data_IF_226019678363
#
_entry.id   IF_226019678363
#
_cell.length_a   1.000
_cell.length_b   1.000
_cell.length_c   1.000
_cell.angle_alpha   90.00
_cell.angle_beta   90.00
_cell.angle_gamma   90.00
#
_symmetry.space_group_name_H-M   'P 1'
#
loop_
_entity.id
_entity.type
_entity.pdbx_description
1 polymer ?
#
# COMPACT_ATOMS: atom_id res chain seq x y z
N UNK A 1 10.17 20.19 -10.99
CA UNK A 1 10.64 18.93 -11.69
C UNK A 1 10.15 17.93 -10.21
N UNK A 2 9.25 17.17 -10.85
CA UNK A 2 9.05 16.18 -9.47
C UNK A 2 9.78 14.60 -9.47
N UNK A 3 10.65 14.93 -8.65
CA UNK A 3 11.82 14.02 -8.35
C UNK A 3 11.28 13.09 -7.30
N UNK A 4 10.11 12.67 -6.66
CA UNK A 4 9.75 11.43 -6.05
C UNK A 4 8.55 11.08 -6.67
N UNK A 5 8.83 9.86 -7.56
CA UNK A 5 7.43 8.69 -7.55
C UNK A 5 7.46 7.70 -6.39
N UNK A 6 7.06 7.82 -5.25
CA UNK A 6 6.66 7.16 -4.53
C UNK A 6 5.68 6.33 -5.18
N UNK A 7 5.58 5.17 -5.37
CA UNK A 7 4.25 4.32 -5.46
C UNK A 7 3.40 3.26 -4.58
N UNK A 8 3.04 4.50 -3.43
CA UNK A 8 2.37 3.93 -1.93
C UNK A 8 1.05 3.18 -2.47
N UNK A 9 0.26 2.78 -3.74
CA UNK A 9 -0.97 2.16 -4.09
C UNK A 9 -0.59 0.61 -3.86
N UNK A 10 0.86 0.31 -4.15
CA UNK A 10 1.04 -1.30 -3.82
C UNK A 10 1.33 -1.49 -2.20
N UNK A 11 1.45 -0.90 -2.01
CA UNK A 11 2.24 -0.60 -0.36
C UNK A 11 1.26 -1.55 0.77
N UNK A 12 0.11 -0.66 0.74
CA UNK A 12 -0.83 -1.19 1.45
C UNK A 12 -1.48 -3.02 1.20
N UNK A 13 -2.00 -2.69 -0.39
CA UNK A 13 -2.14 -3.93 -0.47
C UNK A 13 -1.82 -5.57 -0.25
N UNK A 14 -0.44 -5.45 -0.81
CA UNK A 14 0.63 -6.26 -0.69
C UNK A 14 0.39 -7.01 0.91
N UNK A 15 0.77 -5.77 1.61
CA UNK A 15 0.92 -6.18 3.29
C UNK A 15 -0.54 -6.53 3.98
N UNK A 16 -1.54 -6.20 3.82
CA UNK A 16 -2.74 -6.87 3.83
C UNK A 16 -2.89 -7.80 3.69
N UNK A 17 -2.73 -8.21 2.06
CA UNK A 17 -2.89 -9.73 1.88
C UNK A 17 -2.37 -10.58 2.21
N UNK A 18 -0.87 -10.73 2.46
CA UNK A 18 -0.17 -11.12 2.79
C UNK A 18 0.16 -12.00 4.65
N UNK A 19 -0.65 -10.62 5.22
CA UNK A 19 -0.63 -10.82 6.58
C UNK A 19 0.77 -9.87 6.91
N UNK A 20 1.18 -9.15 6.45
CA UNK A 20 2.60 -8.24 6.94
C UNK A 20 3.69 -9.09 6.45
N UNK A 21 3.64 -10.03 5.89
CA UNK A 21 5.01 -10.84 5.61
C UNK A 21 5.78 -9.62 4.23
N UNK A 22 5.30 -9.26 3.37
CA UNK A 22 5.33 -8.32 2.05
C UNK A 22 5.66 -7.32 2.60
N UNK A 23 6.35 -6.39 2.57
CA UNK A 23 6.37 -4.65 2.80
C UNK A 23 6.67 -4.14 1.87
N UNK A 24 6.26 -3.23 0.93
CA UNK A 24 6.47 -2.52 -0.29
C UNK A 24 7.60 -1.80 -0.04
N UNK A 25 8.92 -1.68 -0.93
CA UNK A 25 9.75 -0.64 -0.75
C UNK A 25 9.46 0.76 -1.52
N UNK A 26 10.29 1.87 -0.71
CA UNK A 26 10.27 3.03 -1.13
C UNK A 26 11.11 2.89 -2.39
N UNK A 27 10.25 3.40 -3.78
CA UNK A 27 11.28 3.71 -4.85
C UNK A 27 11.27 5.34 -5.24
N UNK A 28 12.62 5.73 -5.81
CA UNK A 28 12.95 7.10 -6.46
C UNK A 28 13.22 7.03 -7.68
N UNK A 29 13.05 8.00 -8.38
CA UNK A 29 13.40 7.95 -9.71
C UNK A 29 14.31 9.34 -9.49
N UNK A 30 15.35 9.03 -9.70
CA UNK A 30 16.57 9.95 -10.44
C UNK A 30 16.51 10.69 -11.67
N UNK A 31 16.28 12.08 -12.04
CA UNK A 31 16.14 12.76 -13.08
C UNK A 31 17.71 12.72 -13.67
N UNK A 32 17.81 12.75 -14.81
CA UNK A 32 19.00 13.08 -15.33
C UNK A 32 19.12 14.41 -16.74
N UNK A 33 20.16 14.97 -16.63
CA UNK A 33 20.21 16.02 -16.87
C UNK A 33 20.57 16.50 -18.81
N UNK A 34 21.70 15.27 -19.20
CA UNK A 34 21.65 15.21 -20.50
C UNK A 34 20.95 14.06 -21.24
N UNK A 35 20.23 13.61 -20.38
CA UNK A 35 19.89 11.80 -20.79
C UNK A 35 18.27 12.04 -21.12
N UNK A 36 17.43 12.06 -21.67
CA UNK A 36 15.87 11.66 -21.45
C UNK A 36 15.93 10.06 -21.19
N UNK A 37 14.91 9.94 -20.15
CA UNK A 37 14.37 8.59 -19.84
C UNK A 37 12.72 8.55 -19.90
N UNK A 38 12.39 7.27 -20.57
CA UNK A 38 11.13 6.83 -20.89
C UNK A 38 11.17 5.72 -19.91
N UNK A 39 10.12 5.71 -19.29
CA UNK A 39 9.56 4.23 -18.60
C UNK A 39 7.71 4.27 -18.58
N UNK A 40 7.29 3.21 -18.47
CA UNK A 40 5.93 2.82 -18.28
C UNK A 40 6.06 1.86 -17.67
N UNK A 41 5.01 1.94 -16.16
CA UNK A 41 4.95 1.24 -15.39
C UNK A 41 3.25 0.70 -15.67
N UNK A 42 3.00 -0.61 -15.04
CA UNK A 42 1.57 -1.25 -14.52
C UNK A 42 1.56 -1.50 -13.56
N UNK A 43 0.12 -1.21 -12.91
CA UNK A 43 -0.48 -1.75 -11.45
C UNK A 43 -1.53 -3.09 -12.29
N UNK A 44 -1.99 -3.98 -11.38
CA UNK A 44 -2.37 -4.95 -11.04
C UNK A 44 -3.23 -4.58 -10.09
N UNK A 45 -4.31 -4.56 -10.22
CA UNK A 45 -5.46 -3.64 -8.43
C UNK A 45 -6.47 -4.94 -8.89
N UNK A 46 -7.14 -5.05 -7.97
CA UNK A 46 -8.41 -5.69 -7.06
C UNK A 46 -9.72 -4.52 -8.28
N UNK A 47 -10.73 -5.66 -8.12
CA UNK A 47 -12.15 -4.91 -8.63
C UNK A 47 -12.70 -4.03 -7.32
N UNK A 48 -13.11 -2.64 -7.45
CA UNK A 48 -12.86 -1.64 -6.34
C UNK A 48 -14.30 -1.98 -5.79
N UNK A 49 -14.96 -3.08 -5.93
CA UNK A 49 -16.42 -3.48 -5.10
C UNK A 49 -15.50 -5.10 -4.30
N UNK A 50 -14.40 -5.27 -4.52
CA UNK A 50 -13.80 -6.18 -3.70
C UNK A 50 -13.44 -5.79 -2.03
N UNK A 51 -13.46 -6.55 -0.95
CA UNK A 51 -13.04 -6.43 0.21
C UNK A 51 -11.39 -7.16 -0.19
N UNK A 52 -10.19 -6.45 0.96
CA UNK A 52 -9.15 -6.82 1.17
C UNK A 52 -8.69 -7.03 2.60
N UNK A 53 -8.20 -8.55 2.64
CA UNK A 53 -8.07 -9.19 4.06
C UNK A 53 -6.78 -10.28 3.93
N UNK A 54 -5.96 -10.23 5.03
CA UNK A 54 -5.16 -11.58 4.81
C UNK A 54 -5.35 -12.68 4.41
N UNK A 55 -4.34 -13.54 3.64
CA UNK A 55 -5.10 -14.26 3.06
C UNK A 55 -5.08 -15.66 3.69
N UNK A 56 -6.39 -16.35 3.82
CA UNK A 56 -6.55 -17.62 4.28
C UNK A 56 -5.13 -18.69 4.92
N UNK A 57 -4.59 -18.62 3.91
CA UNK A 57 -3.45 -19.78 3.46
C UNK A 57 -2.23 -19.23 4.44
N UNK A 58 -2.17 -17.57 4.37
CA UNK A 58 -1.41 -16.84 5.53
C UNK A 58 -1.37 -15.96 6.78
N UNK A 59 -2.54 -16.67 7.52
CA UNK A 59 -2.81 -17.04 8.96
C UNK A 59 -3.75 -18.49 9.46
N UNK A 60 -3.17 -18.44 11.00
CA UNK A 60 -3.27 -19.19 11.45
C UNK A 60 -3.02 -19.50 12.96
N UNK A 61 -3.56 -20.59 13.96
CA UNK A 61 -3.08 -20.15 14.83
C UNK A 61 -1.88 -19.52 15.61
N UNK A 62 -1.41 -19.80 14.92
CA UNK A 62 0.72 -19.18 15.55
C UNK A 62 0.57 -17.92 14.82
N UNK A 63 -0.13 -17.14 13.65
CA UNK A 63 -0.15 -16.20 12.95
C UNK A 63 -1.63 -15.50 12.59
N UNK A 64 -2.14 -15.14 13.82
CA UNK A 64 -3.56 -14.55 13.68
C UNK A 64 -3.62 -13.40 12.44
N UNK A 65 -4.72 -12.94 11.74
CA UNK A 65 -5.01 -11.85 11.35
C UNK A 65 -4.59 -10.61 11.82
N UNK A 66 -3.53 -9.78 11.34
CA UNK A 66 -3.02 -8.74 11.92
C UNK A 66 -3.90 -7.69 11.70
N UNK A 67 -4.61 -7.98 10.38
CA UNK A 67 -5.53 -6.44 9.23
C UNK A 67 -6.88 -6.77 9.32
N UNK A 68 -7.84 -5.92 9.38
CA UNK A 68 -9.41 -6.34 9.58
C UNK A 68 -9.79 -6.21 8.20
N UNK A 69 -10.71 -6.84 7.57
CA UNK A 69 -11.09 -6.75 6.25
C UNK A 69 -11.61 -4.93 5.94
N UNK A 70 -11.08 -4.83 4.56
CA UNK A 70 -10.96 -3.48 4.21
C UNK A 70 -11.77 -3.67 2.78
N UNK A 71 -12.58 -2.38 2.61
CA UNK A 71 -13.07 -2.29 0.93
C UNK A 71 -11.75 -1.73 0.27
N UNK A 72 -11.58 -1.81 -0.55
CA UNK A 72 -10.70 -1.73 -1.76
C UNK A 72 -10.88 -0.44 -2.25
N UNK A 73 -12.15 0.06 -2.42
CA UNK A 73 -12.54 1.27 -2.86
C UNK A 73 -12.19 2.42 -1.78
N UNK A 74 -12.12 1.73 -0.68
CA UNK A 74 -12.10 2.68 0.93
C UNK A 74 -10.49 2.96 0.90
N UNK A 75 -10.05 1.65 0.77
CA UNK A 75 -8.75 2.18 0.78
C UNK A 75 -7.93 2.61 -0.14
N UNK A 76 -8.47 2.87 -1.52
CA UNK A 76 -8.38 3.41 -2.46
C UNK A 76 -8.10 5.00 -2.13
N UNK A 77 -9.40 5.46 -1.46
CA UNK A 77 -9.91 6.59 -1.03
C UNK A 77 -9.10 7.23 0.04
N UNK A 78 -8.62 6.58 0.65
CA UNK A 78 -7.90 6.92 1.57
C UNK A 78 -6.02 7.18 1.51
N UNK A 79 -5.79 6.00 0.48
CA UNK A 79 -4.56 6.61 -0.62
C UNK A 79 -4.47 7.54 -1.19
N UNK A 80 -5.58 7.53 -1.86
CA UNK A 80 -5.65 9.01 -2.58
C UNK A 80 -5.70 10.48 -2.01
N UNK A 81 -6.53 10.53 -0.95
CA UNK A 81 -6.50 11.56 0.12
C UNK A 81 -5.12 11.68 0.93
N UNK A 82 -4.50 10.68 0.95
CA UNK A 82 -3.24 10.55 1.63
C UNK A 82 -1.71 11.46 0.70
N UNK A 83 -2.03 11.08 -1.17
CA UNK A 83 -1.44 11.54 -2.04
C UNK A 83 -1.68 12.64 -1.95
N UNK A 84 -2.46 13.33 -1.98
CA UNK A 84 -2.92 14.61 -2.63
C UNK A 84 -2.74 15.89 -1.48
N UNK A 85 -2.75 15.36 0.32
CA UNK A 85 -2.11 15.69 0.93
C UNK A 85 -0.61 15.97 0.94
N UNK A 86 0.78 16.42 1.21
CA UNK A 86 1.76 15.89 0.93
C UNK A 86 2.22 14.49 2.00
N UNK A 87 2.62 13.52 1.46
CA UNK A 87 2.28 12.14 2.03
C UNK A 87 3.90 11.99 2.24
N UNK A 88 3.55 12.11 3.91
CA UNK A 88 4.84 11.84 5.14
C UNK A 88 4.58 10.43 5.01
N UNK A 89 5.93 9.72 5.52
CA UNK A 89 5.66 8.76 6.17
C UNK A 89 4.77 8.16 7.10
N UNK A 90 4.79 9.27 8.24
CA UNK A 90 3.46 9.25 9.77
C UNK A 90 2.37 9.08 8.80
N UNK A 91 2.01 9.99 7.59
CA UNK A 91 0.30 9.63 7.40
C UNK A 91 0.05 7.88 6.74
N UNK A 92 1.32 7.19 5.80
CA UNK A 92 0.78 5.53 5.57
C UNK A 92 1.02 5.08 6.94
N UNK A 93 2.05 5.06 7.92
CA UNK A 93 1.79 4.50 9.04
C UNK A 93 0.74 4.70 9.94
N UNK A 94 -0.13 5.48 9.60
CA UNK A 94 -1.59 6.32 10.24
C UNK A 94 -2.38 5.38 9.62
N UNK A 95 -2.44 5.24 8.52
CA UNK A 95 -3.63 4.49 7.97
C UNK A 95 -3.28 3.10 7.85
N UNK A 96 -2.02 2.90 8.04
CA UNK A 96 -1.98 1.02 7.85
C UNK A 96 -2.24 0.86 9.63
N UNK A 97 -1.78 1.77 10.47
CA UNK A 97 -2.37 1.23 12.02
C UNK A 97 -3.58 1.27 12.21
N UNK A 98 -4.41 1.88 11.89
CA UNK A 98 -5.88 1.62 11.70
C UNK A 98 -6.48 0.45 10.95
N UNK A 99 -5.50 0.18 10.37
CA UNK A 99 -6.56 -1.62 9.65
C UNK A 99 -6.08 -2.36 10.46
N UNK A 100 -5.15 -2.19 11.34
CA UNK A 100 -4.45 -3.35 12.67
C UNK A 100 -5.75 -3.55 13.45
N UNK A 101 -5.84 -5.08 13.42
CA UNK A 101 -6.24 -5.62 14.51
C UNK A 101 -5.54 -5.65 16.15
N UNK A 102 -6.39 -5.26 17.21
CA UNK A 102 -6.09 -5.15 19.00
C UNK A 102 -5.78 -6.92 18.89
N UNK A 103 -4.82 -6.97 19.33
CA UNK A 103 -4.92 -8.25 19.94
C UNK A 103 -5.69 -7.91 21.19
N UNK A 104 -6.26 -9.36 21.43
CA UNK A 104 -6.93 -9.51 22.53
C UNK A 104 -6.61 -10.42 22.79
#
# INVERSE_FOLDING_TARGET
MINRLSVPFLEALEQIVTNGKLKSVKHRVITNATLARMTVAFFIEPRKDCLVLPAKSLIGPDNPPLYRPVGFREMLSGIQTAFMGEMDDCSMETFMKSLKVTPT
#
